data_IF_704360333762
#
_entry.id   IF_704360333762
#
_cell.length_a   1.000
_cell.length_b   1.000
_cell.length_c   1.000
_cell.angle_alpha   90.00
_cell.angle_beta   90.00
_cell.angle_gamma   90.00
#
_symmetry.space_group_name_H-M   'P 1'
#
loop_
_entity.id
_entity.type
_entity.pdbx_description
1 polymer ?
#
# COMPACT_ATOMS: atom_id res chain seq x y z
N UNK A 1 17.69 -31.89 3.18
CA UNK A 1 17.16 -30.87 1.90
C UNK A 1 17.71 -29.61 2.83
N UNK A 2 18.15 -28.66 2.81
CA UNK A 2 18.38 -27.58 3.57
C UNK A 2 17.14 -26.46 2.96
N UNK A 3 16.24 -26.29 4.00
CA UNK A 3 14.95 -25.27 4.01
C UNK A 3 15.33 -23.68 3.78
N UNK A 4 16.30 -22.85 3.45
CA UNK A 4 16.48 -21.65 3.37
C UNK A 4 15.23 -20.93 3.86
N UNK A 5 15.64 -20.84 5.04
CA UNK A 5 14.38 -19.67 5.75
C UNK A 5 14.13 -18.81 5.39
N UNK A 6 13.15 -18.68 4.42
CA UNK A 6 12.19 -17.19 4.17
C UNK A 6 12.78 -15.96 5.18
N UNK A 7 13.59 -14.90 3.88
CA UNK A 7 13.71 -13.71 4.63
C UNK A 7 12.68 -13.17 4.58
N UNK A 8 12.21 -12.58 6.25
CA UNK A 8 11.32 -11.88 6.32
C UNK A 8 11.16 -10.59 5.67
N UNK A 9 10.47 -10.32 4.66
CA UNK A 9 9.73 -9.39 3.90
C UNK A 9 8.51 -9.43 3.91
N UNK A 10 7.99 -9.26 5.09
CA UNK A 10 6.23 -9.20 5.07
C UNK A 10 6.27 -7.77 4.34
N UNK A 11 5.08 -7.68 3.77
CA UNK A 11 5.56 -6.25 2.52
C UNK A 11 3.81 -5.65 2.52
N UNK A 12 5.01 -4.43 2.46
CA UNK A 12 4.40 -3.32 1.71
C UNK A 12 2.64 -2.25 2.04
N UNK A 13 2.07 -3.56 2.72
CA UNK A 13 1.09 -2.84 3.27
C UNK A 13 0.54 -1.86 4.47
N UNK A 14 1.91 -2.25 5.28
CA UNK A 14 2.38 -1.34 5.95
C UNK A 14 2.29 0.90 5.45
N UNK A 15 2.55 0.55 4.26
CA UNK A 15 2.98 1.70 3.66
C UNK A 15 1.33 2.51 3.10
N UNK A 16 1.04 1.80 3.17
CA UNK A 16 -0.77 2.41 3.10
C UNK A 16 -1.34 3.12 4.27
N UNK A 17 -0.98 3.08 5.11
CA UNK A 17 -1.52 3.33 6.66
C UNK A 17 -0.98 4.37 7.01
N UNK A 18 0.58 4.17 6.97
CA UNK A 18 1.78 5.41 6.91
C UNK A 18 1.21 6.69 6.22
N UNK A 19 1.09 5.95 4.56
CA UNK A 19 0.48 7.16 3.72
C UNK A 19 -0.65 7.86 4.27
N UNK A 20 -1.86 7.47 4.32
CA UNK A 20 -3.07 8.05 4.70
C UNK A 20 -2.41 8.89 6.27
N UNK A 21 -1.65 8.89 7.46
CA UNK A 21 -1.55 9.42 8.37
C UNK A 21 -0.54 10.38 8.02
N UNK A 22 0.20 10.11 6.86
CA UNK A 22 0.85 11.60 6.14
C UNK A 22 0.34 12.42 5.55
N UNK A 23 -0.95 12.11 5.10
CA UNK A 23 -2.10 12.87 4.30
C UNK A 23 -2.83 13.75 5.24
N UNK A 24 -2.97 13.19 6.41
CA UNK A 24 -3.93 13.84 7.84
C UNK A 24 -3.27 14.69 8.42
N UNK A 25 -1.81 14.24 8.92
CA UNK A 25 -0.60 15.22 9.00
C UNK A 25 -0.51 16.41 8.40
N UNK A 26 -0.55 16.34 7.20
CA UNK A 26 -0.60 17.19 5.96
C UNK A 26 -1.80 18.69 6.08
N UNK A 27 -2.68 17.60 6.41
CA UNK A 27 -4.29 18.75 6.87
C UNK A 27 -4.45 19.34 7.97
N UNK A 28 -3.85 19.33 8.66
CA UNK A 28 -3.34 19.13 10.42
C UNK A 28 -2.10 20.44 10.28
N UNK A 29 -1.18 20.56 9.36
CA UNK A 29 -0.23 21.48 8.83
C UNK A 29 -1.15 22.65 8.25
N UNK A 30 -2.11 21.94 7.23
CA UNK A 30 -3.03 23.31 6.58
C UNK A 30 -3.89 23.83 6.85
N UNK A 31 -4.06 23.22 8.39
CA UNK A 31 -5.67 23.92 9.64
C UNK A 31 -6.55 23.21 8.96
N UNK A 32 -6.86 22.52 8.22
CA UNK A 32 -8.05 21.69 7.58
C UNK A 32 -8.71 20.71 8.67
N UNK A 33 -7.66 20.24 9.39
CA UNK A 33 -8.38 19.35 10.46
C UNK A 33 -7.22 19.65 12.07
N UNK A 34 -8.02 19.75 13.50
CA UNK A 34 -7.80 20.02 14.55
C UNK A 34 -6.87 19.09 14.93
N UNK A 35 -5.75 19.79 15.73
CA UNK A 35 -4.21 18.25 15.73
C UNK A 35 -4.80 17.76 16.77
N UNK A 36 -5.69 18.16 17.95
CA UNK A 36 -5.87 16.99 19.05
C UNK A 36 -7.08 16.57 18.65
N UNK A 37 -7.83 16.49 17.02
CA UNK A 37 -8.29 15.72 16.91
C UNK A 37 -7.40 14.63 16.08
N UNK A 38 -7.05 14.95 15.39
CA UNK A 38 -5.60 13.97 14.82
C UNK A 38 -4.99 12.89 15.89
N UNK A 39 -4.70 13.94 17.01
CA UNK A 39 -3.69 12.76 17.70
C UNK A 39 -4.28 11.85 18.65
N UNK A 40 -6.02 12.12 18.49
CA UNK A 40 -7.07 11.30 19.13
C UNK A 40 -7.46 10.13 18.13
N UNK A 41 -7.40 10.31 17.07
CA UNK A 41 -7.70 9.41 16.21
C UNK A 41 -7.07 7.90 15.98
N UNK A 42 -7.68 7.23 16.39
CA UNK A 42 -7.34 6.05 15.76
C UNK A 42 -7.67 5.17 14.58
N UNK A 43 -7.12 4.37 13.79
CA UNK A 43 -7.44 3.81 12.56
C UNK A 43 -7.94 2.71 13.32
N UNK A 44 -9.07 2.28 12.36
CA UNK A 44 -9.80 0.75 12.97
C UNK A 44 -9.56 -0.50 12.46
N UNK A 45 -7.83 -0.61 11.81
CA UNK A 45 -7.68 -1.71 11.21
C UNK A 45 -6.84 -2.28 11.87
N UNK A 46 -6.52 -3.38 12.07
CA UNK A 46 -5.46 -4.73 12.48
C UNK A 46 -5.15 -5.15 11.30
N UNK A 47 -3.81 -5.40 11.27
CA UNK A 47 -3.16 -6.27 9.95
C UNK A 47 -2.41 -7.40 11.16
N UNK A 48 -2.92 -8.71 11.40
CA UNK A 48 -2.66 -9.86 12.16
C UNK A 48 -1.48 -10.21 11.32
N UNK A 49 -0.07 -10.53 11.65
CA UNK A 49 0.76 -11.63 11.57
C UNK A 49 -0.23 -13.16 10.97
N UNK A 50 0.35 -13.88 9.72
CA UNK A 50 0.02 -15.22 9.77
C UNK A 50 0.06 -16.01 10.97
N UNK A 51 1.06 -15.81 12.11
CA UNK A 51 1.12 -16.67 13.00
C UNK A 51 0.03 -16.39 13.82
N UNK A 52 -0.13 -15.43 13.98
CA UNK A 52 -1.20 -14.74 15.05
C UNK A 52 -2.59 -15.01 14.35
N UNK A 53 -2.88 -14.84 13.54
CA UNK A 53 -4.17 -15.59 12.85
C UNK A 53 -4.27 -16.70 12.78
N UNK A 54 -3.33 -17.70 12.54
CA UNK A 54 -3.18 -19.16 13.01
C UNK A 54 -3.64 -19.07 14.61
N UNK A 55 -2.60 -19.15 15.39
CA UNK A 55 -2.63 -18.52 16.95
C UNK A 55 -4.83 -18.94 17.26
N UNK A 56 -5.24 -17.53 16.81
CA UNK A 56 -6.27 -17.21 16.75
C UNK A 56 -7.60 -17.92 16.61
N UNK A 57 -7.59 -18.77 15.42
CA UNK A 57 -8.48 -19.68 14.54
C UNK A 57 -8.08 -21.41 15.63
N UNK A 58 -6.65 -21.50 15.75
CA UNK A 58 -6.22 -22.68 16.70
C UNK A 58 -7.38 -22.62 17.99
N UNK A 59 -6.91 -21.41 18.72
CA UNK A 59 -8.12 -21.03 20.05
C UNK A 59 -9.21 -20.86 19.89
N UNK A 60 -9.69 -20.75 18.98
CA UNK A 60 -11.22 -20.46 18.74
C UNK A 60 -12.01 -22.14 18.94
N UNK A 61 -11.20 -22.76 17.73
CA UNK A 61 -11.54 -24.37 18.05
C UNK A 61 -12.61 -24.78 17.08
N UNK A 62 -13.17 -23.72 16.47
CA UNK A 62 -14.33 -24.32 15.18
C UNK A 62 -13.99 -24.90 13.68
N UNK A 63 -12.71 -24.47 13.55
CA UNK A 63 -12.12 -24.70 12.26
C UNK A 63 -10.62 -25.25 12.62
N UNK A 64 -10.01 -26.00 11.38
CA UNK A 64 -8.73 -26.42 11.25
C UNK A 64 -8.28 -26.05 9.91
N UNK A 65 -6.86 -25.56 9.73
CA UNK A 65 -6.22 -24.93 8.79
C UNK A 65 -5.69 -25.69 7.96
N UNK A 66 -6.04 -25.82 6.66
CA UNK A 66 -5.51 -26.69 6.04
C UNK A 66 -4.41 -25.97 5.12
N UNK A 67 -5.02 -25.25 5.24
CA UNK A 67 -3.50 -24.14 4.41
C UNK A 67 -4.07 -22.69 4.36
N UNK A 68 -2.61 -22.07 4.53
CA UNK A 68 -2.34 -20.80 4.91
C UNK A 68 -1.80 -20.14 3.58
N UNK A 69 -1.72 -19.20 3.10
CA UNK A 69 -0.99 -18.61 1.62
C UNK A 69 -0.72 -17.08 2.02
N UNK A 70 0.29 -15.90 2.00
CA UNK A 70 0.33 -15.21 1.94
C UNK A 70 0.42 -14.27 0.20
N UNK A 71 -0.42 -13.88 0.32
CA UNK A 71 -0.41 -12.99 -1.54
C UNK A 71 0.87 -11.99 -0.95
N UNK A 72 1.63 -11.51 -1.95
CA UNK A 72 2.27 -9.98 -1.77
C UNK A 72 1.04 -9.42 -2.15
N UNK A 73 1.39 -7.80 -2.16
CA UNK A 73 0.13 -6.81 -2.50
C UNK A 73 0.77 -6.61 -3.48
N UNK A 74 1.31 -7.49 -4.66
CA UNK A 74 1.02 -7.09 -6.07
C UNK A 74 0.86 -8.49 -6.62
N UNK A 75 0.58 -9.46 -5.83
CA UNK A 75 -0.16 -10.90 -6.47
C UNK A 75 -1.70 -10.52 -6.46
N UNK A 76 -2.68 -9.58 -7.71
CA UNK A 76 -3.83 -9.62 -7.07
C UNK A 76 -4.12 -8.13 -7.50
N UNK A 77 -3.09 -7.40 -7.13
CA UNK A 77 -3.38 -5.94 -7.94
C UNK A 77 -2.86 -5.39 -9.23
N UNK A 78 -3.96 -5.52 -10.19
CA UNK A 78 -3.52 -5.71 -11.28
C UNK A 78 -2.93 -4.17 -11.29
N UNK A 79 -2.05 -4.05 -12.40
CA UNK A 79 -1.39 -2.55 -12.85
C UNK A 79 -2.16 -1.37 -13.19
N UNK A 80 -3.91 -1.99 -12.80
CA UNK A 80 -4.74 -0.99 -13.00
C UNK A 80 -4.71 -0.31 -11.50
N UNK A 81 -4.16 -0.63 -10.60
CA UNK A 81 -4.74 0.35 -9.20
C UNK A 81 -3.17 1.10 -9.28
N UNK A 82 -2.06 1.52 -9.91
CA UNK A 82 -1.19 2.17 -10.29
C UNK A 82 -2.05 3.62 -11.27
N UNK A 83 -3.34 2.87 -11.46
CA UNK A 83 -3.84 4.69 -12.21
C UNK A 83 -4.03 5.47 -11.33
N UNK A 84 -4.04 6.88 -10.93
CA UNK A 84 -3.82 7.97 -9.92
C UNK A 84 -5.47 7.85 -9.49
N UNK A 85 -6.50 7.69 -10.36
CA UNK A 85 -7.91 8.05 -10.17
C UNK A 85 -8.06 6.89 -9.47
N UNK A 86 -8.15 5.78 -9.64
CA UNK A 86 -8.86 4.48 -8.95
C UNK A 86 -8.09 4.18 -7.56
N UNK A 87 -7.20 4.46 -7.38
CA UNK A 87 -5.88 4.30 -6.08
C UNK A 87 -7.28 5.35 -5.12
N UNK A 88 -7.21 6.59 -5.28
CA UNK A 88 -7.88 7.97 -5.16
C UNK A 88 -9.35 7.64 -4.75
N UNK A 89 -10.15 6.85 -5.75
CA UNK A 89 -11.43 6.11 -5.21
C UNK A 89 -11.58 5.22 -4.43
N UNK A 90 -10.86 4.37 -4.74
CA UNK A 90 -10.63 3.10 -3.65
C UNK A 90 -10.48 3.70 -2.30
N UNK A 91 -9.13 4.58 -1.96
CA UNK A 91 -8.88 4.83 -1.01
C UNK A 91 -10.13 5.99 -0.50
N UNK A 92 -10.35 6.44 -0.88
CA UNK A 92 -12.48 7.65 -0.64
C UNK A 92 -13.17 6.63 0.19
N UNK A 93 -13.68 5.65 -1.10
CA UNK A 93 -14.72 4.26 -0.34
C UNK A 93 -14.14 4.16 0.62
N UNK A 94 -13.07 3.18 0.99
CA UNK A 94 -12.83 2.75 2.30
C UNK A 94 -12.67 3.32 3.68
N UNK A 95 -12.15 4.72 3.54
CA UNK A 95 -12.45 5.58 4.52
C UNK A 95 -12.91 7.06 4.64
N UNK A 96 -13.91 7.19 3.56
CA UNK A 96 -15.27 8.39 4.37
C UNK A 96 -15.58 8.16 5.30
N UNK A 97 -16.14 6.65 5.55
CA UNK A 97 -17.17 6.98 6.77
C UNK A 97 -16.17 7.00 8.23
N UNK A 98 -14.99 6.83 8.30
CA UNK A 98 -14.44 7.17 9.35
C UNK A 98 -14.09 8.44 9.39
N UNK A 99 -13.83 8.90 8.45
CA UNK A 99 -12.88 10.11 7.86
C UNK A 99 -14.22 11.36 8.51
N UNK A 100 -15.19 11.05 7.92
CA UNK A 100 -16.16 11.89 8.19
C UNK A 100 -16.50 11.46 9.40
N UNK A 101 -17.08 10.92 10.57
CA UNK A 101 -17.36 10.60 11.22
C UNK A 101 -16.34 11.49 12.38
N UNK A 102 -15.24 11.24 12.62
CA UNK A 102 -14.45 11.71 13.31
C UNK A 102 -13.98 12.94 12.90
N UNK A 103 -13.33 13.48 11.95
CA UNK A 103 -13.10 14.89 11.02
C UNK A 103 -14.14 16.02 10.59
N UNK A 104 -15.61 14.81 10.48
CA UNK A 104 -16.65 16.03 9.74
C UNK A 104 -16.69 16.19 8.29
N UNK A 105 -17.20 16.63 7.65
CA UNK A 105 -16.73 16.87 6.35
C UNK A 105 -15.54 17.61 5.81
N UNK A 106 -14.97 16.70 5.49
CA UNK A 106 -12.98 17.19 5.35
C UNK A 106 -12.92 16.09 4.08
N UNK A 107 -13.69 15.52 3.84
CA UNK A 107 -13.18 14.16 2.73
C UNK A 107 -12.83 14.41 1.48
N UNK A 108 -13.24 15.84 0.76
CA UNK A 108 -13.23 16.28 -0.46
C UNK A 108 -11.40 17.15 -0.06
N UNK A 109 -11.39 17.66 0.57
CA UNK A 109 -10.09 18.36 0.98
C UNK A 109 -8.94 17.26 0.81
N UNK A 110 -9.28 15.92 1.84
CA UNK A 110 -8.49 14.75 2.25
C UNK A 110 -8.25 14.16 0.51
N UNK A 111 -9.09 14.05 -0.35
CA UNK A 111 -9.11 13.34 -1.62
C UNK A 111 -8.15 14.32 -2.18
N UNK A 112 -8.34 15.75 -2.43
CA UNK A 112 -7.20 16.86 -2.77
C UNK A 112 -6.24 16.38 -2.23
N UNK A 113 -5.80 16.35 -1.17
CA UNK A 113 -4.08 16.37 0.20
C UNK A 113 -4.01 15.05 -1.29
N UNK A 114 -4.51 13.76 -1.07
CA UNK A 114 -3.98 12.62 -1.62
C UNK A 114 -3.72 12.94 -2.90
N UNK A 115 -4.71 13.24 -3.77
CA UNK A 115 -3.94 13.51 -5.38
C UNK A 115 -2.54 14.35 -5.62
N UNK A 116 -2.54 15.81 -5.12
CA UNK A 116 -1.35 16.37 -4.45
C UNK A 116 -0.01 15.18 -4.67
N UNK A 117 -0.34 14.60 -3.44
CA UNK A 117 0.80 13.95 -2.53
C UNK A 117 1.13 12.59 -3.55
N UNK A 118 0.07 12.39 -3.78
CA UNK A 118 0.45 11.11 -4.80
C UNK A 118 1.29 11.38 -5.99
N UNK A 119 0.74 13.01 -6.71
CA UNK A 119 1.63 13.68 -8.00
C UNK A 119 3.11 13.40 -7.54
N UNK A 120 3.57 14.22 -6.30
CA UNK A 120 5.04 14.17 -5.87
C UNK A 120 5.33 13.26 -5.58
N UNK A 121 4.95 11.87 -5.28
CA UNK A 121 5.53 11.07 -5.14
C UNK A 121 5.94 10.32 -6.00
N UNK A 122 4.74 10.21 -6.99
CA UNK A 122 4.86 9.37 -8.43
C UNK A 122 5.98 9.98 -9.17
N UNK A 123 6.55 11.73 -8.64
CA UNK A 123 7.82 11.92 -9.90
C UNK A 123 9.24 11.22 -9.28
N UNK A 124 8.88 10.87 -8.04
CA UNK A 124 10.28 10.58 -7.02
C UNK A 124 10.33 8.91 -7.58
N UNK A 125 9.98 8.22 -8.41
CA UNK A 125 9.64 6.99 -9.07
C UNK A 125 10.17 6.81 -10.47
N UNK A 126 10.36 8.36 -11.11
CA UNK A 126 10.46 8.33 -12.76
C UNK A 126 11.71 8.96 -12.30
N UNK A 127 13.03 8.24 -11.80
CA UNK A 127 14.01 8.25 -11.98
C UNK A 127 15.25 6.80 -11.64
N UNK A 128 14.53 6.09 -12.15
CA UNK A 128 15.26 4.94 -12.88
C UNK A 128 16.37 5.48 -13.30
N UNK A 129 17.62 5.36 -13.14
CA UNK A 129 18.50 5.16 -14.03
C UNK A 129 18.60 4.31 -14.67
N UNK A 130 19.02 4.82 -16.33
CA UNK A 130 19.59 4.22 -17.75
C UNK A 130 20.98 3.93 -16.87
N UNK A 131 21.35 2.33 -17.18
CA UNK A 131 22.08 1.77 -17.05
C UNK A 131 23.18 1.86 -18.53
N UNK A 132 23.71 2.63 -19.15
CA UNK A 132 24.50 3.29 -19.77
C UNK A 132 24.72 1.34 -19.83
N UNK A 133 24.67 1.42 -21.84
CA UNK A 133 24.67 0.38 -23.06
C UNK A 133 25.96 -0.47 -22.81
N UNK A 134 26.57 -1.37 -21.75
CA UNK A 134 27.81 -2.50 -22.13
C UNK A 134 27.67 -2.66 -23.79
N UNK A 135 28.24 -2.60 -24.71
CA UNK A 135 28.03 -3.16 -25.89
C UNK A 135 28.73 -4.52 -25.83
N UNK A 136 28.03 -5.37 -25.84
CA UNK A 136 28.61 -7.07 -25.90
C UNK A 136 27.55 -7.58 -27.19
N UNK A 137 28.17 -7.83 -27.97
CA UNK A 137 27.43 -8.13 -29.53
C UNK A 137 26.98 -9.25 -29.22
N UNK A 138 25.23 -10.02 -29.16
CA UNK A 138 25.06 -11.24 -29.61
C UNK A 138 25.11 -11.44 -31.09
N UNK A 139 25.44 -12.58 -32.11
CA UNK A 139 25.73 -12.95 -33.26
C UNK A 139 24.61 -13.54 -33.53
N UNK A 140 24.10 -12.63 -35.03
CA UNK A 140 22.60 -12.64 -35.45
C UNK A 140 23.89 -14.56 -36.44
N UNK A 141 22.28 -15.32 -36.62
CA UNK A 141 22.18 -16.72 -37.70
C UNK A 141 22.03 -15.98 -39.07
N UNK A 142 22.83 -16.24 -39.80
CA UNK A 142 22.80 -16.07 -41.73
C UNK A 142 21.57 -16.50 -41.84
N UNK A 143 20.15 -16.07 -42.13
CA UNK A 143 19.29 -16.86 -43.28
C UNK A 143 20.06 -17.17 -44.73
N UNK A 144 20.16 -18.44 -45.09
CA UNK A 144 20.49 -18.77 -46.26
C UNK A 144 19.33 -19.00 -47.07
N UNK A 145 19.65 -18.73 -48.03
CA UNK A 145 18.71 -18.24 -49.60
C UNK A 145 18.64 -19.65 -50.09
#
# INVERSE_FOLDING_TARGET
>A
MKGLGSGVIAPKFSHMWEFIAQILRVMVSDGVIDKAKFDSFYMPFYEPSVKELREIIQDEGSFSVSEMRVHGPQSGLDSALMVPSRFVNMTRAVFEPVIVQHFGQVMDEFVRTLERRWSVEGMMQCKTTLPEAHDQGWPYPSRGH
#
